data_IF_218089976577
#
_entry.id   IF_218089976577
#
_cell.length_a   1.000
_cell.length_b   1.000
_cell.length_c   1.000
_cell.angle_alpha   90.00
_cell.angle_beta   90.00
_cell.angle_gamma   90.00
#
_symmetry.space_group_name_H-M   'P 1'
#
loop_
_entity.id
_entity.type
_entity.pdbx_description
1 polymer ?
#
# COMPACT_ATOMS: atom_id res chain seq x y z
N UNK A 1 9.60 4.06 24.14
CA UNK A 1 10.24 3.47 22.77
C UNK A 1 9.25 4.20 21.81
N UNK A 2 9.88 4.70 20.83
CA UNK A 2 9.15 4.47 19.06
C UNK A 2 8.25 3.84 19.02
N UNK A 3 7.30 4.14 18.46
CA UNK A 3 6.82 2.79 17.58
C UNK A 3 7.34 2.07 16.33
N UNK A 4 8.19 2.81 16.05
CA UNK A 4 9.42 2.24 14.84
C UNK A 4 10.37 1.01 15.54
N UNK A 5 10.78 1.64 16.64
CA UNK A 5 11.45 0.64 17.73
C UNK A 5 10.77 -0.57 17.63
N UNK A 6 9.20 -0.63 18.08
CA UNK A 6 8.45 -1.43 18.61
C UNK A 6 8.06 -2.70 17.50
N UNK A 7 7.64 -1.80 16.35
CA UNK A 7 7.95 -2.85 15.29
C UNK A 7 9.08 -3.64 14.77
N UNK A 8 10.22 -2.91 14.95
CA UNK A 8 11.43 -3.74 15.09
C UNK A 8 11.56 -5.00 16.10
N UNK A 9 11.50 -4.25 17.19
CA UNK A 9 11.48 -5.58 18.30
C UNK A 9 10.24 -7.19 18.62
N UNK A 10 9.17 -6.48 17.71
CA UNK A 10 8.35 -7.71 17.59
C UNK A 10 8.35 -8.63 15.63
N UNK A 11 9.59 -7.89 14.73
CA UNK A 11 9.01 -8.07 13.74
C UNK A 11 9.49 -9.60 13.48
N UNK A 12 10.07 -10.18 14.23
CA UNK A 12 10.59 -11.71 14.09
C UNK A 12 9.15 -12.55 14.65
N UNK A 13 8.48 -12.00 15.57
CA UNK A 13 7.21 -12.34 15.98
C UNK A 13 6.20 -12.46 14.98
N UNK A 14 5.86 -11.26 14.49
CA UNK A 14 4.85 -11.00 13.34
C UNK A 14 5.44 -11.50 12.04
N UNK A 15 6.21 -11.81 11.29
CA UNK A 15 6.92 -12.71 10.21
C UNK A 15 6.48 -13.99 10.69
N UNK A 16 6.51 -14.40 11.85
CA UNK A 16 5.96 -15.91 12.54
C UNK A 16 4.42 -15.94 12.17
N UNK A 17 4.15 -15.29 12.55
CA UNK A 17 2.64 -15.85 12.39
C UNK A 17 2.04 -16.27 11.15
N UNK A 18 1.54 -17.73 10.77
CA UNK A 18 0.95 -18.53 9.91
C UNK A 18 0.43 -17.49 8.98
N UNK A 19 0.00 -17.41 7.51
CA UNK A 19 -0.95 -17.16 6.35
C UNK A 19 -2.12 -17.33 6.57
N UNK A 20 -2.54 -18.68 6.70
CA UNK A 20 -3.91 -19.12 7.38
C UNK A 20 -4.56 -19.08 8.53
N UNK A 21 -3.33 -18.29 10.07
CA UNK A 21 -4.06 -18.14 10.92
C UNK A 21 -3.89 -16.45 10.54
N UNK A 22 -3.71 -15.61 9.81
CA UNK A 22 -4.26 -14.10 9.30
C UNK A 22 -5.40 -13.62 9.79
N UNK A 23 -5.85 -12.62 10.32
CA UNK A 23 -7.04 -12.60 10.77
C UNK A 23 -7.85 -11.25 9.78
N UNK A 24 -9.10 -11.07 9.30
CA UNK A 24 -9.22 -9.65 9.35
C UNK A 24 -9.90 -8.78 9.93
N UNK A 25 -9.38 -7.34 9.70
CA UNK A 25 -9.56 -6.46 10.45
C UNK A 25 -10.96 -5.99 10.09
N UNK A 26 -11.86 -6.36 10.98
CA UNK A 26 -13.58 -5.96 10.50
C UNK A 26 -13.83 -4.31 10.92
N UNK A 27 -13.01 -3.61 11.25
CA UNK A 27 -12.71 -2.04 11.65
C UNK A 27 -12.04 -1.40 11.40
N UNK A 28 -12.12 0.12 11.38
CA UNK A 28 -10.65 0.82 11.31
C UNK A 28 -9.94 0.83 12.33
N UNK A 29 -8.15 0.55 12.03
CA UNK A 29 -7.10 0.01 12.16
C UNK A 29 -6.73 0.93 13.24
N UNK A 30 -6.78 2.23 13.19
CA UNK A 30 -7.10 3.20 13.94
C UNK A 30 -7.89 3.18 14.93
N UNK A 31 -8.87 3.04 15.17
CA UNK A 31 -10.45 2.42 16.19
C UNK A 31 -9.52 1.43 17.23
N UNK A 32 -9.24 0.45 16.35
CA UNK A 32 -8.71 -1.14 16.86
C UNK A 32 -7.75 -0.69 18.41
N UNK A 33 -6.57 0.05 17.27
CA UNK A 33 -5.33 0.37 18.45
C UNK A 33 -5.84 1.32 18.74
N UNK A 34 -6.70 2.45 19.19
CA UNK A 34 -6.80 3.41 20.25
C UNK A 34 -7.46 2.39 21.29
N UNK A 35 -8.27 1.52 21.31
CA UNK A 35 -9.50 0.32 21.52
C UNK A 35 -8.34 -0.53 22.72
N UNK A 36 -7.24 -0.70 22.01
CA UNK A 36 -6.45 -1.77 22.24
C UNK A 36 -5.11 -0.63 23.57
N UNK A 37 -4.92 0.56 23.45
CA UNK A 37 -4.24 1.35 24.52
C UNK A 37 -5.46 1.66 25.07
N UNK A 38 -6.46 2.14 25.14
CA UNK A 38 -7.03 2.47 26.39
C UNK A 38 -7.66 0.90 27.30
N UNK A 39 -7.76 -0.09 26.51
CA UNK A 39 -8.18 -1.46 26.98
C UNK A 39 -6.58 -1.69 28.20
N UNK A 40 -5.46 -1.47 27.66
CA UNK A 40 -4.15 -1.66 28.63
C UNK A 40 -4.24 -0.51 29.72
N UNK A 41 -4.81 0.73 29.80
CA UNK A 41 -5.02 1.62 30.62
C UNK A 41 -5.96 1.03 31.84
N UNK A 42 -7.09 0.64 31.48
CA UNK A 42 -8.06 -0.09 32.18
C UNK A 42 -7.98 -1.53 32.62
N UNK A 43 -6.97 -1.61 32.24
CA UNK A 43 -6.87 -3.86 32.34
C UNK A 43 -5.71 -3.41 33.63
N UNK A 44 -4.92 -2.57 33.89
CA UNK A 44 -3.90 -1.99 34.54
C UNK A 44 -4.41 -1.77 36.05
N UNK A 45 -5.71 -0.92 35.88
CA UNK A 45 -6.31 -0.79 37.10
C UNK A 45 -7.20 -2.03 37.63
N UNK A 46 -7.43 -2.79 36.95
CA UNK A 46 -7.90 -3.86 37.73
C UNK A 46 -7.02 -4.97 37.64
N UNK A 47 -5.97 -4.59 37.67
CA UNK A 47 -4.67 -6.00 37.68
C UNK A 47 -4.98 -6.59 38.76
N UNK A 48 -4.83 -6.61 40.35
CA UNK A 48 -5.19 -7.33 41.25
C UNK A 48 -6.23 -8.09 40.97
N UNK A 49 -7.75 -7.82 40.31
CA UNK A 49 -8.63 -8.46 40.21
C UNK A 49 -8.87 -9.62 39.09
N UNK A 50 -7.51 -9.06 37.77
CA UNK A 50 -7.42 -10.03 37.11
C UNK A 50 -6.40 -11.26 37.41
N UNK A 51 -5.55 -11.11 38.04
CA UNK A 51 -4.32 -12.14 38.45
C UNK A 51 -5.37 -12.90 39.74
N UNK A 52 -6.14 -12.73 40.64
CA UNK A 52 -6.86 -13.70 41.11
C UNK A 52 -7.39 -14.42 40.43
N UNK A 53 -7.69 -14.49 38.94
CA UNK A 53 -7.92 -15.83 37.95
C UNK A 53 -7.01 -16.21 37.34
N UNK A 54 -5.77 -15.94 37.81
CA UNK A 54 -4.49 -15.95 37.29
C UNK A 54 -4.00 -15.95 35.93
N UNK A 55 -4.42 -14.24 35.43
CA UNK A 55 -4.56 -14.11 34.09
C UNK A 55 -2.79 -13.71 34.21
N UNK A 56 -2.50 -14.04 32.95
CA UNK A 56 -0.87 -13.61 32.59
C UNK A 56 -0.81 -12.21 32.42
N UNK A 57 0.38 -11.23 33.23
CA UNK A 57 0.74 -10.20 33.39
C UNK A 57 1.12 -9.62 31.80
N UNK A 58 2.25 -11.02 31.55
CA UNK A 58 2.79 -10.30 30.67
C UNK A 58 2.32 -10.08 28.98
N UNK A 59 0.73 -10.10 29.51
CA UNK A 59 -0.04 -10.23 27.97
C UNK A 59 -0.42 -8.59 27.88
N UNK A 60 -0.16 -8.01 29.24
CA UNK A 60 -0.72 -6.64 29.50
C UNK A 60 0.54 -5.85 28.94
N UNK A 61 1.49 -6.22 29.57
CA UNK A 61 3.16 -5.71 29.63
C UNK A 61 3.21 -5.54 27.91
N UNK A 62 3.34 -6.47 27.29
CA UNK A 62 3.42 -6.28 25.83
C UNK A 62 2.29 -6.01 25.06
N UNK A 63 1.48 -5.57 25.48
CA UNK A 63 0.00 -4.94 24.72
C UNK A 63 0.49 -3.29 24.43
N UNK A 64 0.93 -2.36 24.54
CA UNK A 64 1.08 -1.57 24.27
C UNK A 64 2.49 -1.83 23.09
N UNK A 65 3.55 -2.51 23.18
CA UNK A 65 4.82 -2.69 22.12
C UNK A 65 4.20 -3.20 20.57
N UNK A 66 3.22 -4.02 20.80
CA UNK A 66 2.85 -4.76 19.61
C UNK A 66 1.48 -3.63 19.01
N UNK A 67 0.88 -2.96 19.76
CA UNK A 67 -0.04 -1.84 19.29
C UNK A 67 1.01 -1.14 18.69
N UNK A 68 1.74 -0.48 19.10
CA UNK A 68 2.88 0.56 18.12
C UNK A 68 3.55 -0.11 17.03
N UNK A 69 3.71 -1.69 17.16
CA UNK A 69 4.44 -2.42 15.70
C UNK A 69 3.19 -2.10 14.90
N UNK A 70 1.76 -2.24 15.17
CA UNK A 70 0.73 -2.13 14.42
C UNK A 70 0.58 -0.95 14.03
N UNK A 71 0.20 0.07 14.38
CA UNK A 71 0.40 1.81 14.52
C UNK A 71 1.28 1.55 13.56
N UNK A 72 2.66 1.47 13.51
CA UNK A 72 3.61 1.66 12.32
C UNK A 72 4.02 0.98 10.91
N UNK A 73 3.38 -0.51 11.24
CA UNK A 73 2.93 -1.66 9.98
C UNK A 73 2.14 -0.92 9.38
N UNK A 74 0.97 -0.01 10.22
CA UNK A 74 -0.20 0.37 9.00
C UNK A 74 -0.19 2.19 8.63
N UNK A 75 1.03 2.44 8.93
CA UNK A 75 1.77 3.80 8.96
C UNK A 75 2.49 3.74 6.89
N UNK A 76 3.20 2.56 7.54
CA UNK A 76 4.33 2.28 6.14
C UNK A 76 3.02 1.74 5.31
N UNK A 77 1.67 0.63 5.22
CA UNK A 77 1.11 0.71 4.01
C UNK A 77 0.37 2.08 3.73
N UNK A 78 0.01 2.93 4.29
CA UNK A 78 -0.59 4.23 3.91
C UNK A 78 0.32 5.02 3.03
N UNK A 79 1.53 5.03 3.92
CA UNK A 79 2.41 5.87 3.09
C UNK A 79 2.83 5.14 1.65
N UNK A 80 2.71 3.56 1.44
CA UNK A 80 3.25 3.52 0.42
C UNK A 80 1.88 3.23 -0.91
N UNK A 81 0.36 3.04 -0.50
CA UNK A 81 -0.54 3.22 -1.26
C UNK A 81 -0.55 4.89 -1.67
N UNK A 82 -0.17 5.90 -0.79
CA UNK A 82 -0.13 7.26 -1.06
C UNK A 82 0.44 7.49 -2.31
N UNK A 83 2.05 6.88 -2.18
CA UNK A 83 3.07 7.00 -2.73
C UNK A 83 2.72 6.35 -4.42
N UNK A 84 2.43 5.10 -4.22
CA UNK A 84 1.28 4.68 -5.69
C UNK A 84 0.58 5.07 -6.32
N UNK A 85 -0.50 6.32 -5.42
CA UNK A 85 -1.37 7.22 -5.80
C UNK A 85 -0.93 8.46 -6.96
N UNK A 86 0.48 8.81 -5.58
CA UNK A 86 0.94 10.17 -6.25
C UNK A 86 1.98 9.48 -7.58
N UNK A 87 1.90 8.44 -7.57
CA UNK A 87 3.13 7.89 -9.20
C UNK A 87 1.74 7.62 -10.41
N UNK A 88 0.35 7.16 -10.08
CA UNK A 88 -0.23 7.16 -10.86
C UNK A 88 -1.36 8.59 -11.13
N UNK A 89 -1.05 9.36 -10.67
CA UNK A 89 -1.70 10.81 -10.77
C UNK A 89 -0.73 11.25 -11.97
N UNK A 90 0.65 11.28 -11.24
CA UNK A 90 1.74 11.63 -12.37
C UNK A 90 2.00 10.51 -13.68
N UNK A 91 1.93 9.82 -14.00
CA UNK A 91 1.55 8.68 -15.10
C UNK A 91 0.80 9.33 -15.91
N UNK A 92 -0.98 9.87 -15.20
CA UNK A 92 -1.96 10.40 -15.83
C UNK A 92 -1.94 11.38 -16.54
N UNK A 93 -0.50 11.99 -15.66
CA UNK A 93 -0.32 13.77 -16.21
C UNK A 93 0.36 13.88 -17.42
N UNK A 94 1.45 13.11 -17.04
CA UNK A 94 2.65 13.04 -18.41
C UNK A 94 2.23 12.20 -19.77
N UNK A 95 1.59 10.92 -19.32
CA UNK A 95 1.79 10.28 -20.23
C UNK A 95 0.88 10.52 -21.87
N UNK A 96 0.06 11.86 -21.97
CA UNK A 96 -0.23 12.10 -22.94
C UNK A 96 0.75 13.00 -23.84
N UNK A 97 1.47 13.45 -23.20
CA UNK A 97 2.56 14.44 -24.11
C UNK A 97 3.96 13.11 -24.07
N UNK A 98 4.07 12.43 -24.03
CA UNK A 98 4.83 11.11 -24.15
C UNK A 98 4.13 10.21 -25.75
N UNK A 99 2.92 10.12 -25.73
CA UNK A 99 2.37 9.50 -26.42
C UNK A 99 2.49 10.05 -28.02
N UNK A 100 2.28 11.23 -27.57
CA UNK A 100 2.16 12.64 -28.51
C UNK A 100 3.31 12.43 -29.03
N UNK A 101 4.61 13.04 -28.26
CA UNK A 101 6.06 12.79 -28.73
C UNK A 101 6.13 11.07 -29.48
N UNK A 102 5.71 10.40 -28.99
CA UNK A 102 6.23 8.84 -29.61
C UNK A 102 5.71 8.69 -30.96
N UNK A 103 4.24 9.41 -30.81
CA UNK A 103 3.69 9.27 -33.13
C UNK A 103 4.44 10.10 -33.69
N UNK A 104 5.05 11.47 -32.87
CA UNK A 104 5.51 12.72 -33.88
C UNK A 104 7.17 12.23 -34.02
N UNK A 105 7.73 11.23 -33.55
CA UNK A 105 9.23 10.71 -34.00
C UNK A 105 9.25 9.40 -34.77
N UNK A 106 7.86 8.84 -34.39
CA UNK A 106 7.96 7.49 -35.36
C UNK A 106 7.22 8.39 -36.72
N UNK A 107 6.52 9.23 -37.24
CA UNK A 107 6.44 9.64 -38.47
C UNK A 107 7.12 10.50 -38.96
N UNK A 108 7.95 11.18 -38.37
CA UNK A 108 9.49 11.90 -38.70
C UNK A 108 10.52 11.07 -39.19
N UNK A 109 10.65 9.74 -38.52
CA UNK A 109 11.51 8.95 -39.20
C UNK A 109 11.08 8.25 -40.18
N UNK A 110 10.03 7.77 -40.46
CA UNK A 110 9.67 6.88 -41.24
C UNK A 110 9.50 7.78 -42.69
N UNK A 111 9.53 9.33 -42.76
CA UNK A 111 9.45 9.84 -43.59
C UNK A 111 10.93 10.30 -43.81
N UNK A 112 11.76 10.64 -42.87
CA UNK A 112 13.34 10.95 -43.18
C UNK A 112 14.11 9.62 -43.91
N UNK A 113 13.59 8.35 -43.48
CA UNK A 113 14.21 7.09 -43.74
C UNK A 113 13.63 6.35 -44.60
N UNK A 114 12.36 7.02 -45.40
CA UNK A 114 11.86 6.63 -46.73
C UNK A 114 12.46 5.83 -48.00
N UNK A 115 13.75 6.16 -48.05
CA UNK A 115 14.55 5.43 -49.04
C UNK A 115 15.81 4.51 -48.58
N UNK A 116 15.45 4.63 -47.53
CA UNK A 116 16.53 3.14 -46.48
C UNK A 116 15.76 2.18 -45.80
N UNK A 117 15.87 1.06 -46.45
CA UNK A 117 14.57 0.19 -45.96
C UNK A 117 15.72 -0.74 -44.94
N UNK A 118 16.75 -0.53 -44.41
CA UNK A 118 17.15 -0.87 -43.02
C UNK A 118 16.77 0.07 -42.25
N UNK A 119 17.16 1.23 -42.29
CA UNK A 119 16.36 2.20 -41.06
C UNK A 119 14.93 1.84 -41.05
N UNK A 120 14.15 1.50 -42.38
CA UNK A 120 12.73 1.45 -41.78
C UNK A 120 12.33 0.05 -41.03
N UNK A 121 13.40 -1.01 -41.31
CA UNK A 121 12.92 -2.36 -40.67
C UNK A 121 13.29 -2.17 -39.22
N UNK A 122 14.78 -1.24 -38.89
CA UNK A 122 14.70 -1.23 -37.33
C UNK A 122 13.57 -0.18 -36.60
N UNK A 123 12.89 0.82 -37.62
CA UNK A 123 11.79 1.49 -37.05
C UNK A 123 10.77 0.74 -36.98
N UNK A 124 10.39 -0.51 -37.62
CA UNK A 124 9.32 -1.29 -37.63
C UNK A 124 9.64 -2.22 -36.33
N UNK A 125 10.87 -2.55 -36.27
CA UNK A 125 10.73 -3.30 -34.64
C UNK A 125 10.81 -2.53 -33.44
N UNK A 126 11.06 -1.32 -33.54
CA UNK A 126 10.56 -0.69 -32.18
C UNK A 126 8.85 -0.76 -32.01
N UNK A 127 8.30 -0.55 -32.73
CA UNK A 127 7.28 -0.05 -32.95
C UNK A 127 6.29 -1.27 -32.70
N UNK A 128 7.23 -2.41 -32.40
CA UNK A 128 6.54 -3.98 -31.80
C UNK A 128 6.08 -4.04 -30.24
N UNK A 129 4.78 -4.12 -30.06
CA UNK A 129 4.56 -4.14 -28.75
C UNK A 129 3.47 -3.02 -28.68
N UNK A 130 2.39 -2.89 -27.76
CA UNK A 130 1.16 -2.21 -26.89
C UNK A 130 1.34 -1.36 -25.55
N UNK A 131 2.11 -2.18 -24.95
CA UNK A 131 2.31 -1.88 -23.40
C UNK A 131 2.85 -0.52 -23.24
N UNK A 132 2.54 -0.36 -21.67
CA UNK A 132 3.44 0.80 -21.67
C UNK A 132 4.63 0.83 -20.99
N UNK A 133 5.37 -0.63 -21.41
CA UNK A 133 6.90 -0.45 -20.78
C UNK A 133 7.04 -0.40 -22.60
N UNK A 134 6.64 -1.33 -23.48
CA UNK A 134 7.09 -1.14 -24.70
C UNK A 134 7.08 0.29 -25.22
N UNK A 135 6.28 1.24 -25.07
CA UNK A 135 6.29 2.40 -25.38
C UNK A 135 7.20 3.81 -24.84
N UNK A 136 7.52 2.98 -23.55
CA UNK A 136 8.88 3.24 -22.95
C UNK A 136 9.85 3.17 -23.54
N UNK A 137 10.35 1.64 -23.70
CA UNK A 137 11.30 1.46 -24.68
C UNK A 137 11.28 2.03 -26.03
N UNK A 138 10.91 1.99 -26.72
CA UNK A 138 10.58 2.82 -27.86
C UNK A 138 10.98 4.03 -27.90
N UNK A 139 10.18 5.05 -26.83
CA UNK A 139 11.04 6.52 -26.75
C UNK A 139 12.70 5.82 -26.58
N UNK A 140 13.02 5.65 -25.57
CA UNK A 140 14.48 5.53 -25.34
C UNK A 140 15.53 5.09 -26.99
N UNK A 141 14.62 4.22 -27.57
CA UNK A 141 14.93 3.21 -28.58
C UNK A 141 14.99 4.32 -30.04
N UNK A 142 13.96 5.12 -29.78
CA UNK A 142 13.91 6.26 -31.29
C UNK A 142 14.75 7.10 -30.83
N UNK A 143 14.97 7.74 -29.60
CA UNK A 143 16.04 8.78 -28.77
C UNK A 143 17.82 8.18 -30.12
N UNK A 144 18.02 7.05 -29.60
CA UNK A 144 19.29 6.36 -30.23
C UNK A 144 18.93 6.69 -31.29
N UNK A 145 18.02 5.89 -32.01
CA UNK A 145 18.37 5.67 -33.80
C UNK A 145 17.85 6.89 -34.22
N UNK A 146 17.41 7.96 -33.53
CA UNK A 146 17.35 9.79 -34.24
C UNK A 146 18.46 9.87 -34.14
N UNK A 147 19.38 9.92 -32.55
CA UNK A 147 21.08 10.50 -32.25
C UNK A 147 21.83 9.47 -33.60
N UNK A 148 21.56 8.77 -33.79
CA UNK A 148 23.27 7.84 -34.96
C UNK A 148 22.69 8.30 -36.21
N UNK A 149 21.55 8.45 -36.62
CA UNK A 149 20.89 9.39 -38.18
C UNK A 149 20.75 10.72 -38.21
N UNK A 150 21.11 11.91 -37.62
CA UNK A 150 21.02 13.52 -37.46
C UNK A 150 21.05 14.20 -38.87
N UNK A 151 21.37 14.07 -39.50
CA UNK A 151 21.91 13.90 -41.32
C UNK A 151 20.23 14.22 -41.76
N UNK A 152 20.18 12.99 -42.05
CA UNK A 152 18.65 12.54 -42.34
C UNK A 152 17.46 13.51 -42.02
N UNK A 153 17.71 13.84 -40.85
CA UNK A 153 16.70 14.21 -39.47
C UNK A 153 16.54 16.01 -39.67
N UNK A 154 17.85 16.00 -39.88
CA UNK A 154 18.14 17.60 -40.41
C UNK A 154 17.52 18.16 -42.01
N UNK A 155 17.89 16.89 -42.79
CA UNK A 155 17.32 17.63 -44.16
C UNK A 155 16.13 17.40 -44.14
N UNK A 156 15.02 17.46 -42.98
CA UNK A 156 13.37 17.54 -43.33
C UNK A 156 12.79 18.57 -42.32
N UNK A 157 14.12 18.99 -41.36
CA UNK A 157 14.27 20.47 -40.48
C UNK A 157 13.20 19.92 -39.44
N UNK A 158 13.73 17.91 -39.10
CA UNK A 158 13.33 17.64 -37.52
C UNK A 158 14.07 18.61 -36.56
N UNK A 159 13.21 19.11 -35.18
CA UNK A 159 13.93 19.47 -34.18
C UNK A 159 14.60 17.94 -33.42
N UNK A 160 15.72 18.06 -33.67
CA UNK A 160 16.93 17.16 -32.85
C UNK A 160 16.39 17.33 -31.35
N UNK A 161 16.33 18.42 -30.69
CA UNK A 161 15.87 18.67 -29.13
C UNK A 161 14.56 17.61 -28.44
N UNK A 162 13.53 17.34 -29.73
CA UNK A 162 13.09 16.16 -29.48
C UNK A 162 13.47 14.71 -29.02
N UNK A 163 14.86 14.97 -29.79
CA UNK A 163 15.67 13.27 -29.44
C UNK A 163 16.09 13.30 -27.59
N UNK A 164 16.34 14.34 -27.39
CA UNK A 164 16.38 14.02 -25.99
C UNK A 164 15.59 14.45 -25.30
N UNK A 165 14.23 14.67 -25.18
CA UNK A 165 12.84 14.91 -24.80
C UNK A 165 12.27 13.41 -24.46
N UNK A 166 12.72 13.04 -25.54
CA UNK A 166 12.45 11.45 -25.45
C UNK A 166 13.03 10.43 -25.00
N UNK A 167 14.40 10.29 -24.59
CA UNK A 167 15.02 9.76 -23.55
C UNK A 167 14.97 10.34 -22.68
N UNK A 168 14.76 11.44 -22.01
CA UNK A 168 14.51 12.21 -20.57
C UNK A 168 13.11 11.67 -20.05
N UNK A 169 11.73 11.39 -20.84
CA UNK A 169 10.84 10.87 -21.07
C UNK A 169 10.81 9.35 -20.47
N UNK A 170 11.37 9.04 -21.02
CA UNK A 170 11.43 7.41 -21.01
C UNK A 170 12.27 7.37 -19.76
N UNK A 171 12.98 7.57 -19.38
CA UNK A 171 13.74 7.53 -17.90
C UNK A 171 12.24 7.94 -16.93
N UNK A 172 12.03 9.23 -17.00
CA UNK A 172 11.04 9.58 -16.00
C UNK A 172 9.72 8.59 -15.95
N UNK A 173 9.31 8.35 -17.04
CA UNK A 173 8.15 7.01 -17.19
C UNK A 173 8.54 6.14 -16.61
N UNK A 174 10.18 5.75 -17.14
CA UNK A 174 10.14 4.33 -16.30
C UNK A 174 10.79 4.09 -14.87
N UNK A 175 10.69 5.16 -14.21
CA UNK A 175 10.49 5.19 -12.95
C UNK A 175 9.16 5.45 -12.18
N UNK A 176 7.78 5.88 -13.05
CA UNK A 176 6.76 6.41 -12.27
C UNK A 176 6.19 5.20 -12.58
N UNK A 177 6.02 4.08 -14.17
CA UNK A 177 5.78 2.93 -14.19
C UNK A 177 6.62 2.12 -13.10
N UNK A 178 7.53 2.09 -12.44
CA UNK A 178 8.44 1.14 -11.37
C UNK A 178 7.41 1.45 -9.96
N UNK A 179 7.15 2.74 -9.79
CA UNK A 179 6.50 2.74 -8.60
C UNK A 179 4.63 2.72 -8.73
N UNK A 180 4.23 2.69 -9.75
CA UNK A 180 2.57 1.95 -9.87
C UNK A 180 2.99 0.62 -10.02
N UNK A 181 3.69 0.08 -10.50
CA UNK A 181 3.95 -1.76 -10.67
C UNK A 181 4.36 -2.13 -9.20
N UNK A 182 5.46 -1.43 -8.06
CA UNK A 182 6.00 -1.77 -6.62
C UNK A 182 6.12 -3.24 -6.57
N UNK A 183 7.20 -4.06 -7.42
CA UNK A 183 7.21 -5.01 -6.62
C UNK A 183 6.15 -5.83 -6.85
N UNK A 184 5.86 -5.98 -8.52
CA UNK A 184 4.84 -7.12 -8.43
C UNK A 184 5.04 -8.32 -8.53
N UNK A 185 6.37 -9.21 -8.39
CA UNK A 185 6.76 -10.56 -7.73
C UNK A 185 7.08 -10.81 -6.58
N UNK A 186 6.70 -10.09 -5.37
CA UNK A 186 6.74 -10.17 -4.10
C UNK A 186 5.18 -9.90 -3.52
N UNK A 187 4.67 -10.78 -2.47
CA UNK A 187 3.51 -10.36 -1.47
C UNK A 187 4.18 -9.19 -1.42
N UNK A 188 3.09 -8.26 -1.32
CA UNK A 188 3.01 -7.02 -0.78
C UNK A 188 3.71 -6.84 0.83
N UNK A 189 5.58 -7.22 1.23
CA UNK A 189 5.65 -7.19 2.87
C UNK A 189 5.21 -6.50 3.45
N UNK A 190 4.80 -5.22 3.30
CA UNK A 190 4.39 -4.08 3.85
C UNK A 190 2.72 -4.41 4.49
N UNK A 191 1.90 -4.88 3.02
CA UNK A 191 0.59 -5.11 3.84
C UNK A 191 0.65 -6.64 4.73
N UNK A 192 1.31 -7.67 4.32
CA UNK A 192 1.52 -8.91 5.30
C UNK A 192 1.94 -9.01 6.46
N UNK A 193 3.18 -7.75 6.55
CA UNK A 193 3.21 -7.24 7.96
C UNK A 193 2.47 -6.78 9.10
N UNK A 194 1.56 -5.78 8.01
CA UNK A 194 0.36 -5.12 9.16
C UNK A 194 -0.64 -6.48 9.08
N UNK A 195 -0.98 -6.87 8.07
CA UNK A 195 -2.02 -8.16 8.84
C UNK A 195 -2.06 -9.05 9.96
N UNK A 196 -0.01 -9.83 10.02
CA UNK A 196 0.22 -9.88 10.71
C UNK A 196 0.24 -9.32 11.94
N UNK A 197 0.76 -8.14 11.87
CA UNK A 197 0.82 -7.58 13.34
C UNK A 197 -0.45 -7.36 13.82
N UNK A 198 -1.87 -7.49 13.59
CA UNK A 198 -3.13 -7.13 13.91
C UNK A 198 -3.33 -8.51 14.28
N UNK A 199 -3.12 -9.63 13.82
CA UNK A 199 -3.59 -10.92 14.32
C UNK A 199 -2.56 -10.82 15.43
N UNK A 200 -1.78 -10.82 15.39
CA UNK A 200 -0.98 -11.06 16.82
C UNK A 200 -1.26 -10.18 18.03
N UNK A 201 -1.94 -8.67 17.30
CA UNK A 201 -2.39 -7.71 18.44
C UNK A 201 -3.41 -8.31 18.92
N UNK A 202 -4.62 -8.68 17.77
CA UNK A 202 -6.05 -9.08 18.32
C UNK A 202 -5.90 -10.57 19.24
N UNK A 203 -4.69 -11.06 19.23
CA UNK A 203 -4.70 -12.35 20.25
C UNK A 203 -4.69 -11.80 21.31
N UNK A 204 -3.74 -10.85 21.63
CA UNK A 204 -3.71 -10.33 22.76
C UNK A 204 -4.90 -9.52 23.52
N UNK A 205 -5.54 -8.55 22.93
CA UNK A 205 -6.42 -7.85 22.83
C UNK A 205 -7.63 -8.72 23.48
N UNK A 206 -7.94 -9.69 22.44
CA UNK A 206 -9.45 -10.87 22.89
C UNK A 206 -8.89 -11.56 24.24
N UNK A 207 -7.33 -12.15 24.78
CA UNK A 207 -7.37 -12.68 25.83
C UNK A 207 -8.05 -11.79 27.04
N UNK A 208 -7.43 -10.35 26.94
CA UNK A 208 -7.43 -9.64 27.81
C UNK A 208 -9.04 -9.78 28.51
N UNK A 209 -9.69 -9.24 26.95
CA UNK A 209 -11.13 -8.59 27.16
C UNK A 209 -12.10 -10.05 27.21
N UNK A 210 -11.18 -11.30 27.34
CA UNK A 210 -12.12 -12.73 27.74
C UNK A 210 -12.19 -12.60 29.47
N UNK A 211 -10.96 -12.41 30.35
CA UNK A 211 -10.78 -12.14 31.33
C UNK A 211 -11.30 -11.48 31.75
N UNK A 212 -11.11 -10.18 31.73
CA UNK A 212 -12.24 -8.81 32.17
C UNK A 212 -13.84 -9.07 31.87
N UNK A 213 -14.11 -9.77 31.09
CA UNK A 213 -15.74 -9.59 31.01
C UNK A 213 -15.94 -10.84 31.75
N UNK A 214 -15.24 -12.27 32.34
CA UNK A 214 -15.24 -12.93 33.22
C UNK A 214 -15.32 -12.58 34.27
N UNK A 215 -14.13 -12.24 34.52
CA UNK A 215 -14.24 -10.86 36.41
C UNK A 215 -15.07 -10.13 36.66
N UNK A 216 -15.57 -9.47 35.37
CA UNK A 216 -16.36 -8.26 35.59
C UNK A 216 -18.38 -8.81 35.21
N UNK A 217 -18.08 -10.42 35.34
CA UNK A 217 -19.66 -11.00 34.38
C UNK A 217 -21.18 -10.45 35.43
N UNK A 218 -20.70 -9.93 36.84
CA UNK A 218 -21.65 -9.42 37.26
C UNK A 218 -21.88 -8.07 38.20
N UNK A 219 -20.98 -7.14 36.91
CA UNK A 219 -20.80 -5.71 36.93
C UNK A 219 -20.77 -5.66 36.07
N UNK A 220 -22.08 -5.00 35.32
CA UNK A 220 -22.43 -5.19 33.62
C UNK A 220 -21.49 -3.75 33.20
N UNK A 221 -21.45 -2.21 34.27
CA UNK A 221 -20.72 -1.16 33.23
C UNK A 221 -19.45 -1.94 33.48
N UNK A 222 -18.74 -2.29 34.43
CA UNK A 222 -17.21 -2.83 33.85
C UNK A 222 -17.02 -3.84 32.92
N UNK A 223 -18.23 -5.01 32.58
CA UNK A 223 -17.96 -6.09 31.66
C UNK A 223 -17.95 -5.42 30.61
N UNK A 224 -18.80 -4.25 30.15
CA UNK A 224 -19.13 -3.36 29.07
C UNK A 224 -18.09 -2.55 29.19
N UNK A 225 -16.91 -2.49 29.78
CA UNK A 225 -15.86 -1.63 30.00
C UNK A 225 -14.43 -2.56 28.91
N UNK A 226 -14.60 -4.10 29.04
CA UNK A 226 -13.46 -4.73 28.59
C UNK A 226 -14.47 -5.55 26.86
N UNK A 227 -15.18 -4.50 26.40
CA UNK A 227 -15.97 -4.91 25.18
C UNK A 227 -15.55 -3.51 24.20
N UNK A 228 -15.89 -4.09 22.56
CA UNK A 228 -15.37 -3.22 21.82
C UNK A 228 -16.69 -2.07 21.68
N UNK A 229 -16.19 -0.92 22.22
CA UNK A 229 -17.09 0.72 21.87
C UNK A 229 -17.68 0.52 20.31
N UNK A 230 -16.62 0.47 19.96
CA UNK A 230 -17.08 0.52 17.59
C UNK A 230 -17.91 -0.67 17.61
N UNK A 231 -17.90 -2.03 18.29
CA UNK A 231 -18.61 -2.78 17.56
C UNK A 231 -19.82 -2.66 17.86
N UNK A 232 -20.29 -2.04 19.44
CA UNK A 232 -21.51 -1.99 20.30
C UNK A 232 -22.46 -1.00 19.54
N UNK A 233 -21.63 0.37 18.96
CA UNK A 233 -22.46 1.28 18.61
C UNK A 233 -22.59 0.95 17.15
N UNK A 234 -21.91 -0.11 15.91
CA UNK A 234 -22.22 -0.79 15.03
C UNK A 234 -23.67 -1.06 14.96
N UNK A 235 -23.21 -2.30 16.01
CA UNK A 235 -24.60 -2.83 16.34
C UNK A 235 -25.97 -2.74 17.05
N UNK A 236 -25.81 -1.51 17.16
CA UNK A 236 -26.84 -0.46 18.09
C UNK A 236 -27.42 0.45 16.53
N UNK A 237 -26.11 0.89 15.77
CA UNK A 237 -27.18 1.54 14.76
C UNK A 237 -27.74 0.60 13.60
N UNK A 238 -26.75 -0.51 13.36
CA UNK A 238 -27.99 -1.50 12.08
C UNK A 238 -29.15 -2.14 13.24
N UNK A 239 -29.50 -2.63 14.39
CA UNK A 239 -30.67 -2.40 14.94
C UNK A 239 -31.79 -1.13 14.97
N UNK A 240 -31.36 -0.31 15.18
CA UNK A 240 -32.20 0.83 14.65
C UNK A 240 -32.62 1.21 13.54
N UNK A 241 -31.67 0.57 12.33
CA UNK A 241 -31.77 0.90 10.96
C UNK A 241 -32.97 -0.37 10.57
N UNK A 242 -32.65 -1.65 10.87
CA UNK A 242 -33.49 -2.26 10.46
C UNK A 242 -34.81 -2.44 11.43
N UNK A 243 -35.00 -2.04 12.67
CA UNK A 243 -36.52 -1.28 13.57
C UNK A 243 -37.18 -0.72 12.36
N UNK A 244 -36.47 0.85 11.95
CA UNK A 244 -37.01 1.41 10.91
C UNK A 244 -37.44 1.19 9.71
N UNK A 245 -36.81 0.05 8.93
CA UNK A 245 -37.47 -0.57 7.85
C UNK A 245 -38.55 -1.49 7.91
N UNK A 246 -38.93 -2.33 9.13
CA UNK A 246 -40.00 -3.00 9.90
C UNK A 246 -40.82 -2.24 9.88
N UNK A 247 -40.68 -1.22 10.68
CA UNK A 247 -42.01 0.12 10.55
C UNK A 247 -42.54 1.08 9.49
N UNK A 248 -41.81 0.76 8.37
CA UNK A 248 -41.81 1.41 7.27
C UNK A 248 -42.63 1.14 5.52
#
# INVERSE_FOLDING_TARGET
MSDQQNLQDHLEEIKAVPEEKVVYCDMPYKVFIDEAEGLHTRANLDLPLLEAFNFDVTKLDRLLGISGALRTAQSNWESMQTDKQKAIDAWEAEAPAMYHLHRELIDHMDFAFRADEGLLKKLSAIKEGDSRADTIQDMASLSVLGKDNQELLTAINFDLTKLDTAAQMADSMGGLLGDINGRMYFEDDIKLIRDKAYTLCKEVVDEIRSYGKFVFRNKDDKRQAYSSKYNRERLAAYRKAKAAEENA
#
